data_IF_279858610735
#
_entry.id   IF_279858610735
#
_cell.length_a   1.000
_cell.length_b   1.000
_cell.length_c   1.000
_cell.angle_alpha   90.00
_cell.angle_beta   90.00
_cell.angle_gamma   90.00
#
_symmetry.space_group_name_H-M   'P 1'
#
loop_
_entity.id
_entity.type
_entity.pdbx_description
1 polymer ?
#
# COMPACT_ATOMS: atom_id res chain seq x y z
N UNK A 1 7.28 9.86 20.57
CA UNK A 1 6.39 9.66 19.11
C UNK A 1 6.96 9.27 18.02
N UNK A 2 8.53 9.49 17.80
CA UNK A 2 9.24 9.79 16.15
C UNK A 2 9.18 7.92 16.64
N UNK A 3 9.19 6.89 17.65
CA UNK A 3 9.20 5.63 17.40
C UNK A 3 7.71 4.92 16.86
N UNK A 4 7.06 5.85 16.91
CA UNK A 4 5.40 5.59 16.36
C UNK A 4 5.32 5.73 14.54
N UNK A 5 6.14 6.61 13.83
CA UNK A 5 6.40 6.56 12.61
C UNK A 5 7.27 5.70 12.25
N UNK A 6 8.41 5.42 12.95
CA UNK A 6 9.35 4.52 12.70
C UNK A 6 8.34 2.61 12.72
N UNK A 7 7.80 2.61 13.67
CA UNK A 7 7.04 1.61 13.87
C UNK A 7 5.74 1.20 12.54
N UNK A 8 5.47 2.17 12.43
CA UNK A 8 4.26 2.36 11.06
C UNK A 8 5.32 1.93 10.07
N UNK A 9 6.60 2.74 9.83
CA UNK A 9 6.85 2.48 8.18
C UNK A 9 7.65 0.92 8.50
N UNK A 10 7.69 0.62 9.62
CA UNK A 10 8.43 -0.80 9.45
C UNK A 10 7.07 -2.38 9.16
N UNK A 11 5.76 -1.22 9.53
CA UNK A 11 4.89 -2.10 9.45
C UNK A 11 4.52 -2.00 7.95
N UNK A 12 4.46 -1.32 7.23
CA UNK A 12 4.54 -1.03 6.03
C UNK A 12 5.35 -1.84 5.16
N UNK A 13 6.17 -1.32 5.52
CA UNK A 13 7.69 -2.83 4.46
C UNK A 13 7.44 -4.18 4.86
N UNK A 14 6.82 -4.69 6.18
CA UNK A 14 6.39 -5.82 6.11
C UNK A 14 4.90 -6.22 5.81
N UNK A 15 4.05 -5.39 5.39
CA UNK A 15 3.15 -5.61 4.78
C UNK A 15 3.52 -5.99 3.19
N UNK A 16 3.59 -5.11 2.56
CA UNK A 16 4.60 -5.24 1.42
C UNK A 16 4.89 -6.67 1.05
N UNK A 17 6.25 -7.54 1.78
CA UNK A 17 6.99 -8.24 1.99
C UNK A 17 5.73 -9.50 1.85
N UNK A 18 4.90 -9.24 2.86
CA UNK A 18 3.75 -10.10 2.91
C UNK A 18 3.11 -10.17 1.89
N UNK A 19 2.67 -9.27 1.04
CA UNK A 19 1.84 -9.04 0.16
C UNK A 19 2.62 -9.84 -1.18
N UNK A 20 3.76 -9.39 -1.36
CA UNK A 20 5.29 -10.01 -2.69
C UNK A 20 5.35 -11.55 -2.46
N UNK A 21 5.22 -12.19 -1.38
CA UNK A 21 4.99 -13.31 -1.47
C UNK A 21 3.69 -13.97 -1.41
N UNK A 22 2.62 -13.21 -0.97
CA UNK A 22 1.19 -14.01 -1.28
C UNK A 22 1.03 -13.88 -3.00
N UNK A 23 1.69 -12.84 -3.20
CA UNK A 23 1.10 -12.91 -5.08
C UNK A 23 2.46 -13.83 -6.12
N UNK A 24 3.47 -13.88 -5.10
CA UNK A 24 4.15 -15.05 -5.63
C UNK A 24 3.80 -16.44 -5.78
N UNK A 25 2.78 -16.73 -4.71
CA UNK A 25 2.31 -17.94 -4.11
C UNK A 25 1.30 -17.84 -5.12
N UNK A 26 0.29 -16.69 -5.42
CA UNK A 26 -0.64 -17.02 -6.34
C UNK A 26 -0.46 -16.97 -7.91
N UNK A 27 1.04 -16.14 -8.12
CA UNK A 27 0.64 -16.67 -9.27
C UNK A 27 1.50 -18.41 -10.05
N UNK A 28 1.79 -19.16 -8.80
CA UNK A 28 1.65 -20.89 -8.89
C UNK A 28 0.88 -21.49 -9.35
N UNK A 29 -0.38 -20.67 -8.76
CA UNK A 29 -2.01 -21.17 -8.64
C UNK A 29 -2.80 -20.25 -8.51
N UNK A 30 -3.01 -19.43 -10.14
CA UNK A 30 -3.59 -18.78 -10.34
C UNK A 30 -5.61 -18.44 -9.76
N UNK A 31 -5.89 -20.09 -9.55
CA UNK A 31 -7.01 -20.66 -9.33
C UNK A 31 -7.36 -20.58 -8.33
N UNK A 32 -6.92 -20.52 -7.18
CA UNK A 32 -7.01 -20.77 -5.65
C UNK A 32 -7.57 -19.75 -5.25
N UNK A 33 -8.58 -19.87 -4.94
CA UNK A 33 -9.81 -19.10 -4.30
C UNK A 33 -8.87 -18.53 -2.79
N UNK A 34 -8.22 -19.37 -2.29
CA UNK A 34 -7.75 -19.36 -0.91
C UNK A 34 -6.38 -18.40 -0.99
N UNK A 35 -5.66 -18.42 -2.14
CA UNK A 35 -4.69 -17.48 -2.40
C UNK A 35 -5.07 -16.18 -2.98
N UNK A 36 -6.00 -16.03 -3.38
CA UNK A 36 -7.09 -14.97 -4.14
C UNK A 36 -7.31 -14.45 -3.18
N UNK A 37 -8.25 -14.96 -2.01
CA UNK A 37 -8.37 -13.86 -0.63
C UNK A 37 -6.98 -13.88 0.28
N UNK A 38 -6.06 -14.20 0.32
CA UNK A 38 -4.77 -14.04 0.90
C UNK A 38 -3.97 -12.80 0.41
N UNK A 39 -3.90 -12.94 -1.02
CA UNK A 39 -3.73 -11.32 -1.48
C UNK A 39 -4.09 -10.53 -1.53
N UNK A 40 -6.31 -10.31 -1.17
CA UNK A 40 -6.84 -9.42 -0.82
C UNK A 40 -6.34 -8.80 0.50
N UNK A 41 -6.74 -9.76 1.40
CA UNK A 41 -6.23 -9.39 2.77
C UNK A 41 -4.97 -8.91 3.19
N UNK A 42 -3.74 -9.35 2.34
CA UNK A 42 -2.32 -8.85 2.66
C UNK A 42 -2.63 -7.20 2.57
N UNK A 43 -3.43 -6.96 1.00
CA UNK A 43 -3.99 -5.86 0.45
C UNK A 43 -4.44 -4.47 1.35
N UNK A 44 -5.57 -5.23 1.79
CA UNK A 44 -6.39 -4.57 2.83
C UNK A 44 -5.34 -4.10 3.94
N UNK A 45 -4.59 -5.07 4.43
CA UNK A 45 -3.75 -4.93 5.82
C UNK A 45 -2.43 -3.88 5.60
N UNK A 46 -2.30 -3.65 4.07
CA UNK A 46 -1.58 -2.59 3.52
C UNK A 46 -2.06 -1.08 3.18
N UNK A 47 -3.06 -1.18 2.83
CA UNK A 47 -4.07 -0.06 2.69
C UNK A 47 -3.81 0.85 4.37
N UNK A 48 -4.71 -0.33 5.52
CA UNK A 48 -4.73 0.03 6.64
C UNK A 48 -3.50 0.53 7.44
N UNK A 49 -2.10 0.01 7.32
CA UNK A 49 -0.86 0.78 7.52
C UNK A 49 -0.55 1.87 6.93
N UNK A 50 -0.92 2.33 5.61
CA UNK A 50 -0.66 3.94 4.84
C UNK A 50 -1.69 4.30 5.54
N UNK A 51 -3.45 4.27 5.83
CA UNK A 51 -3.84 5.17 6.16
C UNK A 51 -3.23 5.48 7.92
N UNK A 52 -2.67 4.40 8.13
CA UNK A 52 -2.10 5.21 9.88
C UNK A 52 -1.23 6.23 9.45
N UNK A 53 0.01 5.93 8.84
CA UNK A 53 0.79 6.44 8.85
C UNK A 53 0.79 7.79 8.04
N UNK A 54 -0.25 7.96 7.15
CA UNK A 54 -1.11 9.13 6.97
C UNK A 54 -1.21 10.23 8.21
N UNK A 55 -2.29 9.27 8.89
CA UNK A 55 -2.88 9.91 10.42
C UNK A 55 -2.26 10.68 11.08
N UNK A 56 -0.89 9.54 10.93
CA UNK A 56 0.47 10.09 11.98
C UNK A 56 0.75 11.31 11.52
N UNK A 57 0.86 11.64 10.03
CA UNK A 57 1.80 12.73 9.81
C UNK A 57 0.60 13.64 9.40
N UNK A 58 -0.69 13.90 9.34
CA UNK A 58 -1.40 14.74 9.72
C UNK A 58 -1.27 15.44 11.59
N UNK A 59 -1.27 14.23 12.32
CA UNK A 59 -1.24 14.87 13.21
C UNK A 59 -0.16 15.85 13.70
N UNK A 60 1.01 14.96 12.94
CA UNK A 60 2.23 15.68 13.24
C UNK A 60 2.09 17.16 12.64
N UNK A 61 1.53 17.12 11.54
CA UNK A 61 1.19 18.56 10.50
C UNK A 61 0.82 19.58 11.18
N UNK A 62 -0.22 19.05 12.06
CA UNK A 62 -1.27 19.97 12.61
C UNK A 62 -0.44 21.25 13.96
N UNK A 63 -0.04 19.89 14.36
CA UNK A 63 1.08 20.37 15.51
C UNK A 63 1.95 21.34 15.60
N UNK A 64 2.47 20.85 14.26
CA UNK A 64 3.43 21.97 13.35
C UNK A 64 3.01 23.09 12.67
N UNK A 65 2.01 23.34 12.24
CA UNK A 65 0.99 24.05 11.73
C UNK A 65 0.46 25.02 13.47
N UNK A 66 0.39 24.62 14.29
CA UNK A 66 -0.72 25.37 15.78
C UNK A 66 1.24 26.17 16.15
N UNK A 67 2.22 25.38 15.95
CA UNK A 67 3.23 25.89 16.46
C UNK A 67 4.30 27.10 15.85
N UNK A 68 4.27 26.87 14.32
CA UNK A 68 5.45 27.27 13.56
C UNK A 68 4.23 28.49 12.50
N UNK A 69 3.14 28.14 12.58
CA UNK A 69 1.85 28.98 11.42
C UNK A 69 1.95 28.15 10.30
N UNK A 70 1.91 28.90 8.77
CA UNK A 70 1.73 28.33 7.17
C UNK A 70 2.84 27.53 7.04
N UNK A 71 3.88 27.57 7.51
CA UNK A 71 5.59 27.01 7.14
C UNK A 71 5.49 25.55 7.02
N UNK A 72 4.29 25.48 6.88
CA UNK A 72 4.39 23.57 6.83
C UNK A 72 4.41 22.74 5.61
N UNK A 73 5.32 22.93 4.41
CA UNK A 73 5.39 22.75 3.32
C UNK A 73 5.50 20.95 3.50
N UNK A 74 6.29 20.69 4.75
CA UNK A 74 6.66 19.04 4.68
C UNK A 74 5.62 18.48 4.63
N UNK A 75 4.74 18.52 5.34
CA UNK A 75 3.34 17.33 5.07
C UNK A 75 3.34 17.19 3.96
N UNK A 76 2.58 18.40 3.12
CA UNK A 76 2.40 17.64 1.26
C UNK A 76 3.15 17.25 0.81
N UNK A 77 4.73 17.27 1.15
CA UNK A 77 5.55 16.22 0.19
C UNK A 77 5.79 15.37 0.82
N UNK A 78 5.55 15.06 2.18
CA UNK A 78 5.57 13.65 2.87
C UNK A 78 4.06 13.10 1.97
N UNK A 79 3.02 13.42 2.41
CA UNK A 79 1.43 13.10 1.83
C UNK A 79 1.39 12.41 0.03
N UNK A 80 1.95 13.44 -0.47
CA UNK A 80 2.25 13.41 -2.29
C UNK A 80 3.28 12.42 -2.66
N UNK A 81 4.30 12.36 -1.46
CA UNK A 81 5.45 11.14 -1.47
C UNK A 81 4.79 9.59 -0.96
N UNK A 82 3.75 9.68 -0.25
CA UNK A 82 2.86 8.54 0.31
C UNK A 82 2.24 8.18 -1.02
N UNK A 83 0.72 9.34 -1.45
CA UNK A 83 0.17 8.74 -2.25
C UNK A 83 0.24 8.40 -3.54
N UNK A 84 1.71 8.77 -4.18
CA UNK A 84 2.28 8.51 -5.44
C UNK A 84 3.26 6.80 -5.16
N UNK A 85 3.51 6.08 -3.86
CA UNK A 85 3.98 5.38 -3.60
C UNK A 85 2.44 4.20 -3.64
N UNK A 86 1.52 4.45 -3.21
CA UNK A 86 -0.05 3.73 -3.52
C UNK A 86 -0.66 3.80 -4.85
N UNK A 87 -0.63 4.72 -6.09
CA UNK A 87 -0.29 4.91 -6.94
C UNK A 87 -0.12 3.48 -7.25
N UNK A 88 1.46 3.96 -7.43
CA UNK A 88 2.11 2.57 -8.42
C UNK A 88 1.76 1.27 -8.25
N UNK A 89 1.10 1.16 -6.18
CA UNK A 89 1.04 -0.47 -6.11
C UNK A 89 -0.34 -0.64 -7.05
N UNK A 90 -1.17 0.14 -7.20
CA UNK A 90 -2.83 -0.12 -7.61
C UNK A 90 -2.44 0.26 -9.14
N UNK A 91 -1.35 0.94 -9.77
CA UNK A 91 -1.16 0.25 -10.96
C UNK A 91 -0.01 -1.13 -11.68
N UNK A 92 0.61 -1.55 -10.45
CA UNK A 92 1.28 -3.00 -10.81
C UNK A 92 -0.18 -4.12 -10.67
N UNK A 93 -0.82 -3.75 -9.33
CA UNK A 93 -1.78 -4.67 -9.43
C UNK A 93 -2.87 -4.79 -10.69
N UNK A 94 -3.23 -3.64 -11.18
CA UNK A 94 -4.09 -3.57 -12.19
C UNK A 94 -3.20 -4.27 -13.34
N UNK A 95 -2.24 -4.05 -13.51
CA UNK A 95 -1.29 -5.22 -14.73
C UNK A 95 -1.35 -6.29 -14.56
N UNK A 96 -1.29 -6.49 -13.56
CA UNK A 96 -1.10 -8.16 -13.00
C UNK A 96 -2.53 -9.18 -13.21
N UNK A 97 -3.46 -8.17 -12.70
CA UNK A 97 -5.04 -8.24 -13.25
C UNK A 97 -5.37 -8.78 -14.64
N UNK A 98 -4.94 -7.57 -15.47
CA UNK A 98 -5.22 -7.53 -16.50
C UNK A 98 -4.11 -8.62 -17.11
N UNK A 99 -3.43 -9.09 -17.36
CA UNK A 99 -2.31 -10.08 -18.12
C UNK A 99 -3.11 -11.34 -17.58
N UNK A 100 -3.74 -11.47 -16.10
CA UNK A 100 -4.69 -12.54 -16.00
C UNK A 100 -5.81 -12.86 -16.77
N UNK A 101 -6.91 -11.88 -16.62
CA UNK A 101 -7.66 -11.62 -17.64
C UNK A 101 -7.34 -12.02 -18.96
N UNK A 102 -6.48 -11.46 -19.76
CA UNK A 102 -6.31 -11.71 -21.34
C UNK A 102 -5.55 -13.54 -21.03
N UNK A 103 -4.98 -13.72 -20.78
CA UNK A 103 -4.20 -15.49 -20.70
C UNK A 103 -5.54 -16.35 -20.53
N UNK A 104 -6.62 -15.52 -19.46
CA UNK A 104 -8.41 -16.50 -19.55
C UNK A 104 -9.19 -16.49 -20.41
N UNK A 105 -8.69 -15.22 -21.44
CA UNK A 105 -9.71 -14.83 -22.83
C UNK A 105 -8.76 -15.18 -23.74
N UNK A 106 -7.78 -15.28 -23.80
CA UNK A 106 -7.48 -16.21 -25.01
C UNK A 106 -6.89 -18.01 -24.88
N UNK A 107 -7.35 -18.65 -24.03
CA UNK A 107 -8.05 -20.23 -23.21
C UNK A 107 -8.91 -20.50 -23.84
N UNK A 108 -9.74 -19.33 -24.54
CA UNK A 108 -11.15 -19.61 -24.35
C UNK A 108 -11.45 -19.63 -26.00
N UNK A 109 -10.43 -19.45 -26.28
CA UNK A 109 -10.64 -19.52 -28.17
C UNK A 109 -9.99 -20.25 -28.66
#
# INVERSE_FOLDING_TARGET
MQKSLMLSKKKIAQARENLEKAQINLSRDIFNRHLIEGVKNCTEELIRWNDTEIAILRQRANISWLKDGDGNSSFFHAFVKAKKKSGNLNMLLKEVLWQLLNQILRMKS
#
